data_IF_070639504606
#
_entry.id   IF_070639504606
#
_cell.length_a   1.000
_cell.length_b   1.000
_cell.length_c   1.000
_cell.angle_alpha   90.00
_cell.angle_beta   90.00
_cell.angle_gamma   90.00
#
_symmetry.space_group_name_H-M   'P 1'
#
loop_
_entity.id
_entity.type
_entity.pdbx_description
1 polymer ?
#
# COMPACT_ATOMS: atom_id res chain seq x y z
N UNK A 1 26.22 -26.36 -12.12
CA UNK A 1 25.44 -28.12 -11.50
C UNK A 1 26.42 -28.57 -10.70
N UNK A 2 26.81 -27.81 -9.56
CA UNK A 2 27.71 -28.81 -8.57
C UNK A 2 26.91 -28.14 -6.83
N UNK A 3 26.11 -27.18 -6.83
CA UNK A 3 25.24 -26.73 -5.96
C UNK A 3 24.19 -27.20 -5.67
N UNK A 4 23.65 -27.80 -6.62
CA UNK A 4 22.03 -28.28 -6.52
C UNK A 4 22.63 -30.33 -5.63
N UNK A 5 23.49 -30.66 -5.73
CA UNK A 5 23.93 -32.12 -5.38
C UNK A 5 24.13 -32.04 -4.23
N UNK A 6 24.55 -30.79 -3.39
CA UNK A 6 25.18 -31.04 -1.93
C UNK A 6 23.21 -30.87 -0.79
N UNK A 7 22.66 -30.34 -1.50
CA UNK A 7 21.56 -29.83 -0.68
C UNK A 7 20.72 -31.05 -0.55
N UNK A 8 20.64 -32.15 -1.49
CA UNK A 8 19.80 -33.18 -1.48
C UNK A 8 20.62 -34.24 -0.66
N UNK A 9 21.94 -34.43 -0.82
CA UNK A 9 22.16 -35.17 0.26
C UNK A 9 22.21 -35.25 1.75
N UNK A 10 21.77 -33.70 2.12
CA UNK A 10 22.00 -33.27 3.42
C UNK A 10 20.44 -33.24 4.19
N UNK A 11 19.50 -33.16 3.17
CA UNK A 11 18.10 -33.45 3.51
C UNK A 11 17.75 -35.24 3.59
N UNK A 12 18.28 -35.68 2.93
CA UNK A 12 18.60 -37.64 2.99
C UNK A 12 18.72 -38.12 4.10
N UNK A 13 19.79 -37.25 4.48
CA UNK A 13 20.47 -37.83 5.84
C UNK A 13 19.67 -37.69 7.18
N UNK A 14 19.17 -36.75 7.13
CA UNK A 14 18.40 -36.23 8.25
C UNK A 14 17.11 -36.73 8.25
N UNK A 15 16.28 -37.28 7.42
CA UNK A 15 15.25 -37.94 7.42
C UNK A 15 15.31 -40.02 7.63
N UNK A 16 16.39 -39.96 7.58
CA UNK A 16 17.13 -41.13 7.71
C UNK A 16 17.49 -41.85 9.63
N UNK A 17 17.51 -40.54 10.21
CA UNK A 17 18.54 -40.60 11.25
C UNK A 17 17.40 -40.77 12.32
N UNK A 18 16.04 -40.57 12.67
CA UNK A 18 15.10 -41.16 13.23
C UNK A 18 14.81 -40.42 14.75
N UNK A 19 15.56 -38.63 14.59
CA UNK A 19 15.72 -37.87 15.77
C UNK A 19 14.39 -36.84 15.50
N UNK A 20 13.08 -37.03 14.67
CA UNK A 20 11.97 -36.03 15.30
C UNK A 20 11.23 -36.16 16.62
N UNK A 21 11.94 -35.14 16.92
CA UNK A 21 11.41 -35.15 18.39
C UNK A 21 9.91 -34.98 18.68
N UNK A 22 8.72 -35.81 18.76
CA UNK A 22 7.44 -35.86 18.87
C UNK A 22 6.75 -35.17 19.55
N UNK A 23 7.51 -34.58 20.85
CA UNK A 23 7.14 -33.66 21.93
C UNK A 23 5.49 -33.00 21.49
N UNK A 24 4.21 -32.97 21.34
CA UNK A 24 3.20 -32.11 21.45
C UNK A 24 4.06 -30.55 20.98
N UNK A 25 3.84 -29.86 19.97
CA UNK A 25 4.25 -28.28 20.43
C UNK A 25 3.23 -27.59 21.33
N UNK A 26 3.32 -26.95 22.38
CA UNK A 26 2.59 -26.41 23.15
C UNK A 26 2.27 -25.10 22.55
N UNK A 27 0.86 -24.65 22.11
CA UNK A 27 0.08 -23.79 21.93
C UNK A 27 0.91 -22.45 22.68
N UNK A 28 1.76 -21.55 22.29
CA UNK A 28 2.05 -20.26 23.04
C UNK A 28 1.08 -19.99 24.01
N UNK A 29 1.13 -19.41 24.93
CA UNK A 29 0.40 -18.99 26.32
C UNK A 29 -0.07 -17.57 25.12
N UNK A 30 -1.06 -17.44 24.41
CA UNK A 30 -1.74 -16.42 23.85
C UNK A 30 -2.17 -15.40 25.50
N UNK A 31 -1.20 -14.46 25.51
CA UNK A 31 -1.08 -13.12 26.24
C UNK A 31 -2.28 -12.43 25.31
N UNK A 32 -3.35 -11.65 25.90
CA UNK A 32 -4.27 -11.33 25.59
C UNK A 32 -3.71 -10.11 24.59
N UNK A 33 -3.02 -10.00 23.63
CA UNK A 33 -2.84 -9.21 22.43
C UNK A 33 -4.02 -8.23 22.61
N UNK A 34 -4.19 -6.88 22.71
CA UNK A 34 -5.06 -6.12 22.05
C UNK A 34 -5.95 -6.57 20.74
N UNK A 35 -6.90 -7.25 21.22
CA UNK A 35 -8.20 -7.45 19.84
C UNK A 35 -8.01 -5.76 19.16
N UNK A 36 -8.30 -5.72 18.19
CA UNK A 36 -7.97 -4.59 17.47
C UNK A 36 -9.89 -4.13 17.99
N UNK A 37 -9.86 -2.99 18.11
CA UNK A 37 -10.96 -2.71 18.83
C UNK A 37 -11.91 -2.90 17.32
N UNK A 38 -13.21 -3.53 17.53
CA UNK A 38 -14.34 -4.00 16.40
C UNK A 38 -14.05 -5.06 15.54
N UNK A 39 -12.54 -5.75 15.87
CA UNK A 39 -12.15 -7.38 14.80
C UNK A 39 -13.43 -7.95 15.15
N UNK A 40 -14.15 -8.26 14.40
CA UNK A 40 -15.07 -9.44 13.97
C UNK A 40 -14.91 -10.84 14.68
N UNK A 41 -15.94 -11.46 15.41
CA UNK A 41 -15.42 -12.49 16.55
C UNK A 41 -15.33 -13.93 15.22
N UNK A 42 -14.27 -14.57 15.47
CA UNK A 42 -14.02 -15.84 14.88
C UNK A 42 -15.31 -16.57 14.29
N UNK A 43 -16.48 -16.85 15.01
CA UNK A 43 -18.11 -16.96 14.70
C UNK A 43 -18.23 -16.56 13.28
N UNK A 44 -17.76 -14.78 13.33
CA UNK A 44 -18.04 -13.93 12.24
C UNK A 44 -17.92 -14.30 11.02
N UNK A 45 -16.01 -14.76 11.21
CA UNK A 45 -15.34 -15.07 9.98
C UNK A 45 -15.54 -17.07 9.56
N UNK A 46 -15.95 -17.58 10.58
CA UNK A 46 -16.65 -18.75 10.22
C UNK A 46 -16.21 -19.10 8.59
N UNK A 47 -15.70 -20.28 8.27
CA UNK A 47 -15.98 -20.71 7.08
C UNK A 47 -14.59 -19.61 5.67
N UNK A 48 -13.94 -18.91 6.09
CA UNK A 48 -12.90 -18.44 5.64
C UNK A 48 -12.25 -19.08 4.90
N UNK A 49 -11.92 -19.25 3.47
CA UNK A 49 -10.80 -19.30 2.84
C UNK A 49 -9.99 -18.18 1.62
N UNK A 50 -9.19 -18.47 1.42
CA UNK A 50 -8.50 -17.64 0.80
C UNK A 50 -8.35 -18.44 -0.84
N UNK A 51 -8.67 -17.38 -1.71
CA UNK A 51 -8.59 -18.01 -2.73
C UNK A 51 -7.53 -16.87 -3.66
N UNK A 52 -6.64 -17.71 -3.66
CA UNK A 52 -5.21 -17.19 -4.33
C UNK A 52 -4.79 -18.12 -5.74
N UNK A 53 -4.90 -17.39 -6.80
CA UNK A 53 -3.93 -17.50 -7.62
C UNK A 53 -2.52 -17.99 -7.61
N UNK A 54 -1.82 -19.24 -6.77
CA UNK A 54 -0.43 -19.12 -7.17
C UNK A 54 -0.07 -20.12 -8.03
N UNK A 55 0.08 -19.57 -9.40
CA UNK A 55 0.50 -20.16 -10.37
C UNK A 55 2.20 -20.17 -10.30
N UNK A 56 2.93 -19.46 -9.31
CA UNK A 56 4.32 -19.38 -9.40
C UNK A 56 5.47 -18.92 -10.66
N UNK A 57 4.30 -18.76 -11.88
CA UNK A 57 4.83 -17.94 -12.65
C UNK A 57 5.13 -16.62 -12.60
N UNK A 58 6.28 -16.18 -12.93
CA UNK A 58 6.69 -14.89 -12.71
C UNK A 58 5.87 -13.82 -14.00
N UNK A 59 5.77 -14.43 -14.98
CA UNK A 59 5.20 -13.76 -16.33
C UNK A 59 3.70 -13.12 -16.47
N UNK A 60 2.72 -14.32 -15.13
CA UNK A 60 1.87 -13.83 -15.50
C UNK A 60 1.24 -12.27 -14.01
N UNK A 61 1.14 -11.25 -14.23
CA UNK A 61 0.83 -9.85 -14.17
C UNK A 61 -0.11 -10.02 -13.06
N UNK A 62 -1.30 -10.47 -13.07
CA UNK A 62 -2.68 -10.39 -12.70
C UNK A 62 -2.37 -11.71 -11.38
N UNK A 63 -2.29 -11.22 -10.35
CA UNK A 63 -2.38 -12.02 -9.00
C UNK A 63 -3.59 -11.25 -8.28
N UNK A 64 -5.62 -11.61 -8.10
CA UNK A 64 -5.97 -11.33 -7.55
C UNK A 64 -5.82 -12.18 -6.14
N UNK A 65 -6.18 -11.80 -4.87
CA UNK A 65 -6.47 -12.80 -3.99
C UNK A 65 -8.11 -12.34 -3.75
N UNK A 66 -8.78 -13.32 -3.00
CA UNK A 66 -10.09 -13.16 -2.72
C UNK A 66 -9.96 -13.53 -1.33
N UNK A 67 -11.08 -13.47 -0.44
CA UNK A 67 -11.12 -13.93 1.13
C UNK A 67 -12.90 -14.16 0.92
N UNK A 68 -13.16 -15.68 0.62
CA UNK A 68 -14.95 -16.26 0.57
C UNK A 68 -14.61 -16.55 1.99
N UNK A 69 -15.93 -16.03 2.00
CA UNK A 69 -16.77 -16.34 3.72
C UNK A 69 -17.69 -17.57 3.34
N UNK A 70 -17.49 -18.84 3.26
CA UNK A 70 -18.04 -20.03 2.48
C UNK A 70 -19.22 -20.38 3.18
N UNK A 71 -19.63 -20.02 4.69
CA UNK A 71 -20.68 -19.83 5.69
C UNK A 71 -22.16 -18.92 4.56
N UNK A 72 -23.10 -19.79 4.59
CA UNK A 72 -23.99 -18.80 3.82
C UNK A 72 -25.11 -17.84 4.91
N UNK A 73 -24.82 -16.56 4.54
CA UNK A 73 -25.44 -15.85 5.25
C UNK A 73 -26.20 -14.74 4.28
N UNK A 74 -27.30 -13.84 4.95
CA UNK A 74 -27.94 -12.90 4.16
C UNK A 74 -26.54 -12.09 3.19
N UNK A 75 -27.47 -11.43 2.52
CA UNK A 75 -26.27 -10.07 1.77
C UNK A 75 -25.85 -8.93 2.78
N UNK A 76 -26.53 -8.97 3.65
CA UNK A 76 -26.28 -7.66 4.54
C UNK A 76 -25.19 -8.00 5.43
N UNK A 77 -25.33 -9.33 6.02
CA UNK A 77 -24.00 -9.93 6.99
C UNK A 77 -22.79 -10.54 6.73
N UNK A 78 -23.04 -11.07 5.13
CA UNK A 78 -22.18 -11.28 4.56
C UNK A 78 -20.87 -9.50 4.03
N UNK A 79 -21.69 -8.79 3.72
CA UNK A 79 -21.18 -7.55 3.33
C UNK A 79 -20.36 -6.82 4.47
N UNK A 80 -21.15 -6.76 5.79
CA UNK A 80 -20.30 -6.02 7.02
C UNK A 80 -19.56 -7.00 7.48
N UNK A 81 -19.47 -8.67 7.55
CA UNK A 81 -18.44 -9.10 7.65
C UNK A 81 -16.81 -8.93 7.21
N UNK A 82 -17.05 -8.20 5.92
CA UNK A 82 -15.95 -8.07 4.99
C UNK A 82 -15.67 -6.61 5.62
N UNK A 83 -16.42 -5.94 5.77
CA UNK A 83 -16.27 -3.82 5.95
C UNK A 83 -15.65 -4.11 7.58
N UNK A 84 -16.08 -5.22 8.52
CA UNK A 84 -15.63 -5.18 9.44
C UNK A 84 -14.38 -5.88 9.90
N UNK A 85 -13.80 -6.34 8.48
CA UNK A 85 -12.24 -7.34 8.00
C UNK A 85 -11.50 -5.83 7.63
N UNK A 86 -12.02 -4.54 7.62
CA UNK A 86 -11.50 -3.54 6.95
C UNK A 86 -10.98 -3.55 5.15
N UNK A 87 -12.29 -4.33 4.19
CA UNK A 87 -12.15 -4.39 3.33
C UNK A 87 -13.72 -4.29 3.03
N UNK A 88 -13.55 -3.44 2.00
CA UNK A 88 -15.15 -2.88 1.07
C UNK A 88 -15.59 -3.67 0.46
N UNK A 89 -15.46 -4.94 0.05
CA UNK A 89 -16.16 -5.73 -0.41
C UNK A 89 -15.80 -5.63 -1.94
N UNK A 90 -16.16 -6.81 -2.56
CA UNK A 90 -15.70 -7.35 -3.69
C UNK A 90 -16.82 -6.76 -4.80
N UNK A 91 -16.20 -5.66 -5.68
CA UNK A 91 -17.02 -5.14 -6.85
C UNK A 91 -16.51 -6.02 -7.69
N UNK A 92 -17.79 -6.55 -8.41
CA UNK A 92 -17.81 -7.63 -9.43
C UNK A 92 -18.17 -6.76 -10.75
N UNK A 93 -16.82 -6.66 -12.03
CA UNK A 93 -17.44 -6.47 -13.14
C UNK A 93 -17.49 -7.14 -13.81
N UNK A 94 -18.31 -7.50 -14.54
CA UNK A 94 -18.25 -8.54 -15.52
C UNK A 94 -17.05 -8.56 -17.11
N UNK A 95 -16.64 -9.30 -17.37
CA UNK A 95 -15.52 -9.10 -18.06
C UNK A 95 -14.35 -8.86 -18.15
N UNK A 96 -14.21 -7.88 -17.10
CA UNK A 96 -12.08 -7.65 -16.53
C UNK A 96 -11.74 -8.83 -16.06
N UNK A 97 -10.50 -8.92 -16.12
CA UNK A 97 -9.43 -10.02 -15.43
C UNK A 97 -9.72 -10.37 -14.44
N UNK A 98 -10.18 -9.56 -13.44
CA UNK A 98 -10.60 -9.75 -11.42
C UNK A 98 -11.65 -10.66 -11.74
N UNK A 99 -12.59 -10.58 -12.72
CA UNK A 99 -14.26 -11.03 -12.24
C UNK A 99 -13.53 -12.61 -13.81
N UNK A 100 -13.02 -12.54 -14.13
CA UNK A 100 -12.22 -13.83 -15.31
C UNK A 100 -11.58 -14.90 -13.96
N UNK A 101 -10.49 -14.32 -13.29
CA UNK A 101 -9.57 -14.87 -12.11
C UNK A 101 -10.93 -15.16 -11.21
N UNK A 102 -11.76 -14.47 -10.34
CA UNK A 102 -12.59 -15.10 -9.29
C UNK A 102 -13.24 -16.57 -9.84
N UNK A 103 -14.15 -16.72 -11.07
CA UNK A 103 -14.69 -17.73 -11.62
C UNK A 103 -13.88 -18.86 -11.77
N UNK A 104 -12.96 -18.65 -12.72
CA UNK A 104 -11.74 -19.66 -12.06
C UNK A 104 -11.10 -19.89 -11.05
N UNK A 105 -11.38 -18.92 -10.05
CA UNK A 105 -10.90 -19.70 -8.76
C UNK A 105 -12.22 -20.44 -7.59
N UNK A 106 -12.88 -19.94 -8.13
CA UNK A 106 -14.17 -20.60 -7.38
C UNK A 106 -14.35 -21.97 -8.01
N UNK A 107 -14.20 -21.99 -9.25
CA UNK A 107 -14.50 -23.99 -9.64
C UNK A 107 -13.03 -24.62 -9.73
N UNK A 108 -11.68 -24.16 -8.77
CA UNK A 108 -10.54 -24.65 -8.89
C UNK A 108 -10.08 -24.87 -7.70
N UNK A 109 -10.91 -24.06 -6.63
CA UNK A 109 -9.84 -24.03 -5.20
C UNK A 109 -10.32 -25.69 -4.69
N UNK A 110 -9.25 -26.64 -4.82
CA UNK A 110 -9.33 -27.38 -3.91
C UNK A 110 -9.49 -28.07 -2.71
N UNK A 111 -8.94 -26.67 -1.86
CA UNK A 111 -9.27 -26.69 -0.22
C UNK A 111 -10.60 -26.07 0.58
N UNK A 112 -11.18 -25.15 -1.13
CA UNK A 112 -12.80 -24.41 -0.22
C UNK A 112 -13.51 -25.17 -1.36
N UNK A 113 -13.41 -26.43 -1.96
CA UNK A 113 -14.21 -26.76 -3.59
C UNK A 113 -15.99 -27.90 -2.36
N UNK A 114 -15.51 -28.46 -1.66
CA UNK A 114 -16.81 -28.93 -1.06
C UNK A 114 -18.12 -27.72 -0.67
N UNK A 115 -17.55 -26.90 -0.41
CA UNK A 115 -18.29 -25.52 0.14
C UNK A 115 -18.47 -25.07 -0.92
N UNK A 116 -17.54 -24.96 -1.77
CA UNK A 116 -17.92 -23.81 -2.96
C UNK A 116 -19.02 -24.65 -4.21
N UNK A 117 -18.65 -26.07 -4.16
CA UNK A 117 -19.00 -27.41 -5.03
C UNK A 117 -21.55 -26.91 -4.63
N UNK A 118 -21.65 -26.80 -3.30
CA UNK A 118 -22.67 -26.69 -3.09
C UNK A 118 -23.50 -25.83 -3.31
N UNK A 119 -22.84 -24.30 -3.75
CA UNK A 119 -23.34 -23.08 -4.21
C UNK A 119 -23.04 -22.68 -5.72
N UNK A 120 -24.13 -22.20 -6.67
CA UNK A 120 -24.21 -22.02 -7.77
C UNK A 120 -23.55 -20.16 -8.01
N UNK A 121 -24.18 -19.85 -7.06
CA UNK A 121 -24.12 -18.21 -6.85
C UNK A 121 -23.33 -17.40 -5.01
N UNK A 122 -22.78 -16.34 -5.54
CA UNK A 122 -22.28 -15.89 -4.31
C UNK A 122 -22.00 -14.26 -4.38
N UNK A 123 -22.41 -13.77 -3.08
CA UNK A 123 -22.66 -12.41 -3.13
C UNK A 123 -20.63 -11.48 -3.28
N UNK A 124 -21.45 -10.66 -4.22
CA UNK A 124 -20.49 -9.64 -4.46
C UNK A 124 -20.98 -8.08 -4.07
N UNK A 125 -20.19 -7.24 -3.88
CA UNK A 125 -20.65 -5.74 -3.22
C UNK A 125 -21.40 -5.23 -4.28
N UNK A 126 -22.51 -4.63 -4.15
CA UNK A 126 -23.11 -3.98 -5.42
C UNK A 126 -23.13 -2.18 -5.08
N UNK A 127 -22.06 -1.41 -4.26
CA UNK A 127 -21.62 -0.42 -3.80
C UNK A 127 -22.48 0.56 -2.77
N UNK A 128 -23.80 0.02 -2.16
CA UNK A 128 -25.03 0.65 -1.36
C UNK A 128 -25.02 -0.21 -0.62
N UNK A 129 -25.06 -0.54 0.63
CA UNK A 129 -25.67 -1.33 1.61
C UNK A 129 -27.30 -0.44 1.95
N UNK A 130 -28.42 -1.17 1.86
CA UNK A 130 -29.52 -0.89 2.82
C UNK A 130 -30.68 -0.38 2.08
N UNK A 131 -30.44 -0.49 0.93
CA UNK A 131 -31.40 0.31 -0.26
C UNK A 131 -32.12 -0.95 -1.14
N UNK A 132 -31.47 -1.81 -1.63
CA UNK A 132 -32.74 -2.55 -2.20
C UNK A 132 -33.02 -3.81 -1.32
N UNK A 133 -33.99 -4.19 -2.45
CA UNK A 133 -34.71 -5.69 -1.41
C UNK A 133 -33.99 -6.75 -2.42
N UNK A 134 -33.42 -6.88 -3.85
CA UNK A 134 -32.33 -7.76 -3.86
C UNK A 134 -31.12 -7.00 -4.35
N UNK A 135 -30.41 -8.30 -4.45
CA UNK A 135 -29.23 -7.74 -4.17
C UNK A 135 -27.69 -8.78 -4.76
N UNK A 136 -26.57 -8.60 -5.69
CA UNK A 136 -26.06 -8.55 -6.37
C UNK A 136 -24.90 -10.11 -6.17
N UNK A 137 -25.14 -10.87 -6.60
CA UNK A 137 -24.69 -12.31 -6.82
C UNK A 137 -24.21 -13.10 -8.11
N UNK A 138 -22.69 -12.99 -7.84
CA UNK A 138 -22.33 -13.56 -9.27
C UNK A 138 -22.39 -15.17 -9.61
N UNK A 139 -22.64 -15.66 -10.39
CA UNK A 139 -22.75 -17.00 -10.89
C UNK A 139 -21.26 -17.94 -11.44
N UNK A 140 -21.16 -18.77 -10.16
CA UNK A 140 -19.65 -19.00 -10.89
C UNK A 140 -19.42 -20.01 -12.09
N UNK A 141 -20.55 -20.73 -12.52
CA UNK A 141 -20.54 -20.96 -13.76
C UNK A 141 -20.36 -20.36 -15.58
N UNK A 142 -20.58 -19.05 -14.70
CA UNK A 142 -21.68 -18.26 -16.19
C UNK A 142 -20.47 -17.08 -15.98
N UNK A 143 -20.17 -16.81 -14.84
CA UNK A 143 -19.53 -15.15 -14.57
C UNK A 143 -20.33 -14.30 -14.91
N UNK A 144 -21.69 -14.35 -14.87
CA UNK A 144 -22.73 -13.20 -15.01
C UNK A 144 -23.70 -12.92 -13.64
N UNK A 145 -23.78 -11.54 -13.49
CA UNK A 145 -24.39 -11.49 -12.24
C UNK A 145 -26.10 -11.29 -12.38
N UNK A 146 -26.24 -11.51 -11.62
CA UNK A 146 -28.08 -11.85 -11.10
C UNK A 146 -28.25 -11.03 -10.14
N UNK A 147 -28.88 -10.08 -9.59
CA UNK A 147 -30.27 -9.64 -8.75
C UNK A 147 -31.21 -10.31 -8.11
N UNK A 148 -30.88 -11.04 -6.82
CA UNK A 148 -31.85 -11.98 -5.99
C UNK A 148 -32.18 -11.50 -4.63
N UNK A 149 -33.11 -12.34 -3.87
CA UNK A 149 -33.43 -11.76 -2.52
C UNK A 149 -32.11 -11.16 -1.61
N UNK A 150 -32.07 -10.42 -1.20
CA UNK A 150 -31.12 -9.82 -0.25
C UNK A 150 -30.76 -11.11 0.90
N UNK A 151 -32.25 -11.48 1.06
CA UNK A 151 -32.28 -12.88 2.39
C UNK A 151 -32.09 -13.99 2.00
N UNK A 152 -31.18 -14.63 0.64
CA UNK A 152 -31.37 -15.80 -0.20
C UNK A 152 -29.33 -15.61 0.48
N UNK A 153 -29.40 -17.34 1.36
CA UNK A 153 -28.33 -17.40 2.32
C UNK A 153 -27.26 -18.14 0.86
N UNK A 154 -26.51 -17.24 0.84
CA UNK A 154 -25.55 -17.55 0.04
C UNK A 154 -23.81 -17.45 0.56
N UNK A 155 -22.78 -17.78 -0.08
CA UNK A 155 -21.52 -17.60 0.62
C UNK A 155 -21.05 -15.52 0.38
N UNK A 156 -19.81 -15.40 0.60
CA UNK A 156 -20.02 -14.17 0.59
C UNK A 156 -18.15 -13.90 -0.22
N UNK A 157 -18.37 -13.28 -1.35
CA UNK A 157 -17.31 -12.82 -1.85
C UNK A 157 -16.47 -11.58 -1.43
N UNK A 158 -15.49 -11.23 0.14
CA UNK A 158 -14.40 -10.71 0.09
C UNK A 158 -13.61 -10.16 -0.76
N UNK A 159 -13.42 -8.87 -1.34
CA UNK A 159 -12.01 -8.56 -1.82
C UNK A 159 -11.10 -8.87 -0.91
N UNK A 160 -9.01 -9.05 -1.43
CA UNK A 160 -7.91 -8.71 -0.70
C UNK A 160 -7.87 -7.45 -0.41
N UNK A 161 -7.97 -6.62 -1.46
CA UNK A 161 -7.11 -5.11 -1.49
C UNK A 161 -8.22 -4.64 -0.43
N UNK A 162 -7.76 -4.64 0.58
CA UNK A 162 -7.91 -3.50 1.26
C UNK A 162 -8.04 -2.38 0.81
N UNK A 163 -9.22 -1.45 1.12
CA UNK A 163 -9.68 -0.54 -0.38
C UNK A 163 -8.38 0.43 -0.56
N UNK A 164 -7.90 0.50 -1.74
CA UNK A 164 -7.15 1.94 -2.18
C UNK A 164 -7.44 3.07 -1.18
N UNK A 165 -6.32 3.25 -0.43
CA UNK A 165 -7.10 3.95 0.72
C UNK A 165 -8.18 5.52 0.29
N UNK A 166 -9.18 5.58 0.83
CA UNK A 166 -9.34 6.81 0.63
C UNK A 166 -9.47 7.75 2.00
N UNK A 167 -8.46 8.62 1.49
CA UNK A 167 -7.62 8.94 2.91
C UNK A 167 -7.96 9.70 3.52
N UNK A 168 -9.77 9.58 3.63
CA UNK A 168 -10.72 10.49 4.82
C UNK A 168 -10.24 10.07 6.33
N UNK A 169 -9.49 8.97 6.79
CA UNK A 169 -8.91 8.85 8.14
C UNK A 169 -7.78 8.04 8.23
N UNK A 170 -6.92 8.85 8.68
CA UNK A 170 -5.96 8.62 9.25
C UNK A 170 -5.40 8.15 10.25
N UNK A 171 -5.71 6.97 11.13
CA UNK A 171 -5.30 6.81 12.95
C UNK A 171 -4.09 7.48 12.78
N UNK A 172 -3.80 8.72 13.14
CA UNK A 172 -2.55 9.06 13.97
C UNK A 172 -1.86 8.71 15.88
N UNK A 173 -3.14 8.26 16.13
CA UNK A 173 -3.01 8.02 17.34
C UNK A 173 -1.55 7.53 18.16
N UNK A 174 -1.02 6.47 17.29
CA UNK A 174 0.43 5.92 17.66
C UNK A 174 1.55 6.49 16.82
N UNK A 175 1.65 7.86 17.74
CA UNK A 175 3.22 8.90 17.38
C UNK A 175 4.52 7.64 18.00
N UNK A 176 5.36 8.14 17.30
CA UNK A 176 6.46 7.14 17.04
C UNK A 176 7.75 8.15 17.00
N UNK A 177 9.24 7.74 17.22
CA UNK A 177 9.87 8.75 17.03
C UNK A 177 11.11 7.84 16.75
N UNK A 178 11.97 8.31 16.31
CA UNK A 178 13.04 7.82 15.84
C UNK A 178 14.62 8.65 15.49
N UNK A 179 15.43 8.16 16.15
CA UNK A 179 16.82 9.15 16.50
C UNK A 179 17.50 9.15 14.91
N UNK A 180 18.06 10.41 14.47
CA UNK A 180 19.01 9.98 13.25
C UNK A 180 20.30 11.03 13.84
N UNK A 181 21.03 10.62 12.72
CA UNK A 181 22.33 12.08 12.73
C UNK A 181 22.36 12.83 12.61
N UNK A 182 20.83 14.07 12.01
CA UNK A 182 19.90 15.01 11.77
C UNK A 182 19.43 15.67 12.53
N UNK A 183 19.04 14.65 13.67
CA UNK A 183 18.16 14.74 14.73
C UNK A 183 16.89 13.52 14.94
N UNK A 184 16.11 14.23 16.19
CA UNK A 184 14.78 13.39 16.28
C UNK A 184 13.96 13.82 15.33
N UNK A 185 12.76 12.11 14.32
CA UNK A 185 12.02 12.74 13.63
C UNK A 185 11.00 12.10 14.41
N UNK A 186 9.68 12.30 14.48
CA UNK A 186 8.45 11.68 15.28
C UNK A 186 7.59 11.66 13.75
N UNK A 187 6.93 10.68 14.07
CA UNK A 187 5.57 10.13 13.04
C UNK A 187 4.93 9.19 13.76
N UNK A 188 4.28 8.64 12.90
CA UNK A 188 3.11 7.53 13.46
C UNK A 188 3.35 6.74 12.50
N UNK A 189 2.22 5.50 12.76
CA UNK A 189 2.19 4.23 12.84
C UNK A 189 0.54 3.26 12.75
N UNK A 190 -0.04 3.40 11.86
CA UNK A 190 -1.08 2.48 11.45
C UNK A 190 -1.37 1.31 11.29
N UNK A 191 -2.22 0.78 10.64
CA UNK A 191 -2.42 -1.16 10.66
C UNK A 191 -1.47 -1.18 8.91
N UNK A 192 -0.55 -0.46 8.53
CA UNK A 192 -0.03 -0.99 7.26
C UNK A 192 1.30 0.01 7.57
N UNK A 193 1.67 1.03 8.05
CA UNK A 193 3.29 1.28 7.91
C UNK A 193 3.22 2.19 8.92
N UNK A 194 4.82 2.68 8.86
CA UNK A 194 5.30 3.45 10.41
C UNK A 194 5.42 4.61 9.24
N UNK A 195 4.92 5.92 9.50
CA UNK A 195 4.98 7.15 8.47
C UNK A 195 5.72 7.97 8.71
N UNK A 196 6.62 8.91 8.57
CA UNK A 196 7.44 9.93 8.61
C UNK A 196 7.25 10.55 7.57
N UNK A 197 6.54 11.87 7.36
CA UNK A 197 5.69 12.64 5.96
C UNK A 197 6.83 13.70 6.40
N UNK A 198 7.20 14.87 4.87
CA UNK A 198 7.59 15.63 4.75
C UNK A 198 8.76 16.30 5.53
N UNK A 199 10.04 15.45 5.82
CA UNK A 199 11.19 15.59 6.47
C UNK A 199 11.80 16.16 4.90
N UNK A 200 12.18 17.73 5.63
CA UNK A 200 13.40 17.90 4.74
C UNK A 200 14.88 17.77 4.67
N UNK A 201 14.81 17.47 2.94
CA UNK A 201 16.26 16.29 2.93
C UNK A 201 17.30 18.13 2.27
N UNK A 202 16.52 18.85 2.57
CA UNK A 202 17.79 20.08 1.89
C UNK A 202 17.32 21.53 2.41
N UNK A 203 18.25 22.89 2.37
CA UNK A 203 17.53 23.87 2.67
C UNK A 203 16.23 24.27 1.86
N UNK A 204 15.75 25.46 2.08
CA UNK A 204 15.23 25.87 1.81
C UNK A 204 15.14 26.39 0.02
N UNK A 205 15.03 26.30 -1.21
CA UNK A 205 15.71 26.83 -2.36
C UNK A 205 14.40 28.23 -2.64
N UNK A 206 14.94 29.16 -1.57
CA UNK A 206 14.27 30.48 -1.75
C UNK A 206 15.19 31.50 -1.52
N UNK A 207 14.78 32.94 -2.09
CA UNK A 207 15.78 33.73 -1.98
C UNK A 207 17.10 33.76 -3.44
N UNK A 208 17.80 33.81 -2.68
CA UNK A 208 19.40 33.41 -3.07
C UNK A 208 19.46 31.84 -3.39
N UNK A 209 18.79 31.24 -2.72
CA UNK A 209 19.29 29.72 -3.52
C UNK A 209 18.42 29.04 -4.41
N UNK A 210 17.39 30.13 -5.12
CA UNK A 210 16.16 29.66 -6.08
C UNK A 210 16.45 28.98 -7.09
N UNK A 211 17.31 29.44 -7.16
CA UNK A 211 17.90 28.67 -8.95
C UNK A 211 19.26 28.01 -8.35
N UNK A 212 19.56 28.05 -7.67
CA UNK A 212 20.95 27.13 -6.67
C UNK A 212 21.47 26.12 -7.14
N UNK A 213 22.04 25.30 -6.43
CA UNK A 213 21.74 24.05 -6.20
C UNK A 213 21.47 23.58 -5.30
N UNK A 214 20.49 22.44 -4.46
CA UNK A 214 20.10 22.25 -3.28
C UNK A 214 21.44 22.04 -2.45
N UNK A 215 21.09 22.75 -1.17
CA UNK A 215 21.73 22.88 -0.23
C UNK A 215 21.64 22.18 0.89
N UNK A 216 22.52 20.44 1.45
CA UNK A 216 22.07 19.86 2.29
C UNK A 216 21.20 20.29 3.55
N UNK A 217 20.03 19.69 4.21
CA UNK A 217 19.85 20.17 5.32
C UNK A 217 20.36 20.27 6.56
N UNK A 218 20.80 21.16 7.68
CA UNK A 218 21.16 21.32 8.66
C UNK A 218 20.57 20.31 10.18
N UNK A 219 21.29 19.59 10.51
CA UNK A 219 20.89 18.79 11.55
C UNK A 219 20.04 19.98 12.74
N UNK A 220 19.07 19.48 12.95
CA UNK A 220 17.69 20.28 13.70
C UNK A 220 17.83 19.76 15.17
N UNK A 221 17.75 20.45 15.89
CA UNK A 221 18.42 20.19 17.48
C UNK A 221 16.79 19.59 18.53
N UNK A 222 15.37 20.40 17.78
CA UNK A 222 14.24 20.04 18.22
C UNK A 222 13.85 18.81 17.46
N UNK A 223 12.87 18.21 17.80
CA UNK A 223 12.05 16.94 17.41
C UNK A 223 11.53 17.89 16.03
N UNK A 224 11.47 16.68 15.15
CA UNK A 224 11.27 17.17 14.02
C UNK A 224 10.02 16.60 13.99
N UNK A 225 8.54 17.20 13.70
CA UNK A 225 7.19 16.58 13.36
C UNK A 225 6.85 16.38 11.88
N UNK A 226 7.19 14.87 11.77
CA UNK A 226 6.83 14.19 10.09
C UNK A 226 5.39 13.90 10.32
N UNK A 227 4.74 13.76 11.15
CA UNK A 227 3.24 13.22 11.15
C UNK A 227 2.49 13.59 9.87
N UNK A 228 2.71 14.75 8.99
CA UNK A 228 1.86 15.20 7.67
C UNK A 228 2.59 15.38 6.76
N UNK A 229 2.41 15.57 5.64
CA UNK A 229 2.83 15.72 4.40
C UNK A 229 2.91 17.75 4.39
N UNK A 230 4.48 18.45 4.06
CA UNK A 230 4.91 19.45 3.48
C UNK A 230 4.56 20.07 2.40
N UNK A 231 5.26 20.78 2.20
CA UNK A 231 4.42 21.45 1.00
C UNK A 231 5.19 20.95 -0.15
N UNK A 232 4.07 21.08 -1.46
CA UNK A 232 4.53 20.98 -2.85
C UNK A 232 5.68 21.84 -3.88
N UNK A 233 6.29 21.40 -4.29
CA UNK A 233 6.84 22.46 -5.40
C UNK A 233 5.98 23.24 -6.19
N UNK A 234 6.37 24.50 -6.33
CA UNK A 234 5.57 24.93 -7.21
C UNK A 234 4.99 24.25 -8.41
N UNK A 235 3.86 24.41 -8.79
CA UNK A 235 3.46 24.03 -10.48
C UNK A 235 2.33 24.73 -11.30
N UNK A 236 2.57 23.79 -12.20
CA UNK A 236 1.64 24.97 -12.84
C UNK A 236 0.20 24.02 -12.62
N UNK A 237 -1.16 24.62 -12.40
CA UNK A 237 -2.07 23.64 -12.55
C UNK A 237 -2.91 23.87 -13.58
N UNK A 238 -2.28 22.57 -14.32
CA UNK A 238 -2.94 22.11 -15.83
C UNK A 238 -4.49 22.16 -15.47
N UNK A 239 -5.18 22.62 -15.73
CA UNK A 239 -6.69 22.41 -16.41
C UNK A 239 -6.77 20.95 -16.89
N UNK A 240 -7.30 19.94 -15.97
CA UNK A 240 -6.79 18.92 -16.32
C UNK A 240 -8.12 18.28 -17.07
N UNK A 241 -8.62 18.67 -17.81
CA UNK A 241 -9.94 17.77 -18.81
C UNK A 241 -9.67 16.65 -18.59
N UNK A 242 -9.29 15.99 -18.07
CA UNK A 242 -9.12 14.10 -18.06
C UNK A 242 -9.04 14.15 -16.49
N UNK A 243 -10.24 13.33 -15.98
CA UNK A 243 -9.80 12.42 -15.09
C UNK A 243 -9.90 13.45 -13.61
N UNK A 244 -10.96 13.17 -13.00
CA UNK A 244 -11.35 14.20 -11.72
C UNK A 244 -10.96 13.20 -10.72
N UNK A 245 -10.50 12.13 -10.73
CA UNK A 245 -10.20 11.11 -9.93
C UNK A 245 -8.26 11.45 -9.75
N UNK A 246 -8.17 12.24 -10.76
CA UNK A 246 -6.24 12.63 -10.56
C UNK A 246 -6.81 14.14 -9.75
N UNK A 247 -7.70 14.68 -9.69
CA UNK A 247 -7.65 16.25 -9.55
C UNK A 247 -7.14 16.96 -7.86
N UNK A 248 -7.37 15.28 -6.50
CA UNK A 248 -7.07 15.52 -5.92
C UNK A 248 -5.86 15.76 -5.30
N UNK A 249 -4.94 15.95 -5.81
CA UNK A 249 -3.17 15.01 -5.01
C UNK A 249 -3.10 15.92 -4.04
N UNK A 250 -3.59 17.49 -3.65
CA UNK A 250 -3.66 18.14 -2.73
C UNK A 250 -4.84 17.95 -1.18
N UNK A 251 -5.34 16.43 -1.59
CA UNK A 251 -6.34 16.34 0.07
C UNK A 251 -5.94 15.63 0.84
N UNK A 252 -4.50 15.74 0.68
CA UNK A 252 -3.75 15.26 1.94
C UNK A 252 -3.15 16.51 2.88
N UNK A 253 -3.70 18.07 2.39
CA UNK A 253 -3.73 19.00 3.27
C UNK A 253 -2.43 19.53 2.81
N UNK A 254 -1.47 19.73 2.12
CA UNK A 254 -0.02 20.00 1.47
C UNK A 254 -0.79 20.92 0.83
N UNK A 255 0.16 22.03 0.71
CA UNK A 255 0.24 23.48 0.35
C UNK A 255 1.10 23.46 -0.52
N UNK A 256 0.98 24.68 -1.59
CA UNK A 256 2.33 24.78 -3.02
C UNK A 256 2.88 26.06 -2.27
N UNK A 257 4.69 25.93 -2.05
CA UNK A 257 5.47 26.82 -1.84
C UNK A 257 6.97 26.57 -2.20
N UNK A 258 7.86 27.33 -2.79
CA UNK A 258 9.32 27.14 -2.79
C UNK A 258 9.61 26.11 -1.48
N UNK A 259 9.45 26.01 -0.72
CA UNK A 259 10.35 25.35 0.91
C UNK A 259 9.60 24.16 0.81
N UNK A 260 9.95 23.12 -0.54
CA UNK A 260 9.22 22.09 -1.01
C UNK A 260 10.18 20.69 -0.75
N UNK A 261 11.48 21.00 -0.82
CA UNK A 261 12.65 19.74 -0.39
C UNK A 261 12.51 18.85 0.36
N UNK A 262 11.59 17.82 0.36
CA UNK A 262 11.11 17.18 1.73
C UNK A 262 10.61 15.76 0.83
N UNK A 263 11.13 14.92 1.79
CA UNK A 263 10.91 13.33 1.61
C UNK A 263 9.82 12.46 2.36
N UNK A 264 9.48 11.41 1.87
CA UNK A 264 8.63 10.58 3.42
C UNK A 264 9.05 9.31 3.31
N UNK A 265 9.30 8.89 4.10
CA UNK A 265 9.73 7.25 4.52
C UNK A 265 8.47 6.71 5.25
N UNK A 266 8.02 5.45 4.47
CA UNK A 266 7.33 4.10 4.96
C UNK A 266 8.01 2.96 4.96
N UNK A 267 8.21 2.36 6.30
CA UNK A 267 8.43 0.80 7.04
C UNK A 267 7.53 0.08 7.48
N UNK A 268 8.01 -0.76 7.67
CA UNK A 268 6.93 -1.89 7.85
C UNK A 268 7.81 -2.10 9.39
N UNK A 269 8.62 -1.62 9.82
CA UNK A 269 9.07 -1.95 11.25
C UNK A 269 10.56 -1.05 11.35
N UNK A 270 10.59 -0.76 12.89
CA UNK A 270 11.61 -0.36 13.23
C UNK A 270 12.92 -0.77 13.58
N UNK A 271 13.84 -0.71 13.36
CA UNK A 271 15.20 -1.62 13.79
C UNK A 271 14.16 -2.41 15.46
N UNK A 272 14.26 -3.20 15.88
CA UNK A 272 15.01 -4.44 16.82
C UNK A 272 16.00 -4.95 16.34
N UNK A 273 16.86 -5.33 17.43
CA UNK A 273 18.42 -6.16 17.74
C UNK A 273 18.38 -7.17 16.40
N UNK A 274 17.62 -7.83 16.09
CA UNK A 274 17.23 -8.95 15.04
C UNK A 274 16.47 -8.68 13.73
N UNK A 275 16.45 -7.90 13.65
CA UNK A 275 16.09 -7.73 11.91
C UNK A 275 16.97 -7.67 10.64
N UNK A 276 16.76 -8.18 10.06
CA UNK A 276 17.67 -8.09 8.50
C UNK A 276 17.31 -6.60 7.85
N UNK A 277 17.96 -5.93 7.40
CA UNK A 277 18.12 -4.68 6.39
C UNK A 277 16.82 -5.31 5.23
N UNK A 278 16.13 -4.40 5.44
CA UNK A 278 14.82 -3.91 4.31
C UNK A 278 15.23 -3.46 2.78
N UNK A 279 14.99 -4.15 2.00
CA UNK A 279 15.15 -3.25 0.70
C UNK A 279 14.58 -1.68 0.48
N UNK A 280 15.23 -0.65 -0.23
CA UNK A 280 14.42 0.60 0.27
C UNK A 280 14.50 1.00 -1.42
N UNK A 281 12.93 1.27 -1.61
CA UNK A 281 12.83 2.09 -3.01
C UNK A 281 12.75 3.24 -2.75
N UNK A 282 13.25 3.75 -3.45
CA UNK A 282 12.78 5.59 -3.91
C UNK A 282 12.05 5.90 -5.00
N UNK A 283 11.19 6.58 -5.13
CA UNK A 283 10.52 7.11 -6.02
C UNK A 283 10.38 8.18 -6.35
N UNK A 284 10.47 8.55 -7.51
CA UNK A 284 10.55 9.69 -8.30
C UNK A 284 9.59 9.66 -8.80
N UNK A 285 8.62 10.75 -8.87
CA UNK A 285 7.35 11.11 -9.43
C UNK A 285 7.15 11.34 -10.80
N UNK A 286 6.37 11.43 -11.84
CA UNK A 286 6.78 11.97 -13.30
C UNK A 286 5.72 12.82 -13.54
N UNK A 287 4.82 13.58 -14.65
CA UNK A 287 4.23 14.37 -14.56
C UNK A 287 5.17 15.89 -14.99
N UNK A 288 5.49 15.10 -16.35
CA UNK A 288 6.23 16.09 -17.41
C UNK A 288 7.69 17.28 -16.50
N UNK A 289 8.25 17.44 -15.80
CA UNK A 289 8.84 17.82 -14.64
C UNK A 289 8.15 19.10 -14.16
N UNK A 290 6.75 19.11 -14.91
CA UNK A 290 5.78 20.77 -14.43
C UNK A 290 4.86 20.09 -13.35
N UNK A 291 4.53 18.91 -12.80
CA UNK A 291 3.51 18.81 -12.01
C UNK A 291 3.58 17.19 -11.06
N UNK A 292 3.03 17.16 -10.20
CA UNK A 292 3.36 16.11 -9.15
C UNK A 292 3.70 16.24 -7.73
N UNK A 293 3.90 15.45 -7.14
CA UNK A 293 4.51 15.30 -5.53
C UNK A 293 5.03 13.86 -5.49
N UNK A 294 5.62 14.00 -4.18
CA UNK A 294 5.94 12.84 -3.68
C UNK A 294 4.53 12.42 -2.20
N UNK A 295 3.75 13.66 -2.66
CA UNK A 295 2.94 13.34 -1.71
C UNK A 295 1.23 12.86 -2.30
N UNK A 296 1.29 12.62 -4.04
CA UNK A 296 0.13 12.11 -4.44
C UNK A 296 -0.41 11.32 -3.87
N UNK A 297 -2.11 11.06 -3.41
CA UNK A 297 -2.25 9.97 -3.00
C UNK A 297 -2.57 8.57 -4.11
N UNK A 298 -2.11 8.80 -5.28
CA UNK A 298 -2.31 7.40 -6.35
C UNK A 298 -0.79 6.85 -6.00
N UNK A 299 0.44 7.37 -5.71
CA UNK A 299 1.74 7.18 -5.27
C UNK A 299 2.03 6.79 -3.34
N UNK A 300 0.85 6.72 -2.55
CA UNK A 300 1.05 6.40 -1.23
C UNK A 300 1.58 4.76 -1.56
N UNK A 301 2.81 4.77 -0.63
CA UNK A 301 2.94 3.36 -0.91
C UNK A 301 2.89 2.16 0.33
N UNK A 302 1.29 2.65 1.34
CA UNK A 302 1.14 2.07 2.40
C UNK A 302 0.77 0.52 2.17
N UNK A 303 0.10 0.23 1.03
CA UNK A 303 -0.13 -1.14 0.84
C UNK A 303 0.96 -2.26 0.34
N UNK A 304 1.84 -1.74 -0.46
CA UNK A 304 3.43 -2.06 -1.02
C UNK A 304 4.06 -2.16 0.00
N UNK A 305 4.43 -1.35 0.98
CA UNK A 305 5.33 -1.49 2.25
C UNK A 305 5.07 -3.05 3.63
N UNK A 306 3.45 -2.61 3.31
CA UNK A 306 2.53 -3.76 4.25
C UNK A 306 2.85 -4.94 3.56
N UNK A 307 2.80 -5.28 2.77
CA UNK A 307 3.03 -6.44 2.37
C UNK A 307 4.41 -7.18 1.68
N UNK A 308 5.21 -6.24 1.41
CA UNK A 308 5.95 -6.16 0.28
C UNK A 308 7.63 -6.37 1.22
N UNK A 309 7.43 -5.76 2.53
CA UNK A 309 8.93 -5.86 3.03
C UNK A 309 10.04 -5.14 2.95
N UNK A 310 9.17 -3.94 2.04
CA UNK A 310 9.90 -3.04 1.77
C UNK A 310 9.96 -1.82 2.70
N UNK A 311 11.06 -0.80 2.32
CA UNK A 311 11.36 0.94 2.59
C UNK A 311 10.84 1.57 1.49
N UNK A 312 9.94 2.52 1.35
CA UNK A 312 9.77 3.09 0.23
C UNK A 312 10.02 4.52 0.90
N UNK A 313 10.77 5.39 0.09
CA UNK A 313 10.87 6.61 0.23
C UNK A 313 10.16 7.43 -0.89
N UNK A 314 9.05 8.44 -1.41
CA UNK A 314 9.01 9.21 -2.31
C UNK A 314 9.72 10.42 -1.42
N UNK A 315 10.08 11.29 -3.15
CA UNK A 315 10.32 12.73 -2.77
C UNK A 315 9.47 13.57 -3.57
N UNK A 316 9.78 14.89 -3.31
CA UNK A 316 9.62 16.19 -4.04
C UNK A 316 10.62 16.57 -4.48
N UNK A 317 11.12 17.32 -5.88
CA UNK A 317 11.75 17.59 -6.37
C UNK A 317 11.58 19.21 -6.94
N UNK A 318 12.26 20.23 -7.18
CA UNK A 318 12.00 21.89 -8.14
C UNK A 318 11.38 21.07 -9.49
N UNK A 319 9.82 21.95 -10.01
CA UNK A 319 9.39 22.04 -10.99
C UNK A 319 9.65 22.92 -12.06
N UNK A 320 9.28 23.28 -13.37
CA UNK A 320 9.40 24.01 -14.67
C UNK A 320 10.31 25.07 -14.17
N UNK A 321 10.22 26.56 -14.46
CA UNK A 321 11.56 26.94 -14.41
C UNK A 321 12.05 27.37 -13.14
N UNK A 322 11.71 26.77 -11.78
CA UNK A 322 12.75 26.30 -10.19
C UNK A 322 13.30 25.82 -10.86
N UNK A 323 13.12 24.48 -11.43
CA UNK A 323 13.80 23.30 -11.36
C UNK A 323 14.91 22.90 -12.41
N UNK A 324 14.43 23.92 -13.54
CA UNK A 324 14.99 23.61 -15.09
C UNK A 324 15.80 24.56 -15.85
N UNK A 325 15.80 25.82 -14.80
CA UNK A 325 16.12 27.05 -15.58
C UNK A 325 17.57 27.16 -15.45
N UNK A 326 18.56 27.13 -16.67
CA UNK A 326 19.50 27.81 -17.07
C UNK A 326 20.22 28.92 -17.37
N UNK A 327 20.69 29.44 -16.78
CA UNK A 327 21.45 30.48 -16.89
C UNK A 327 22.66 30.66 -16.86
N UNK A 328 23.47 30.33 -17.53
CA UNK A 328 24.65 30.16 -16.75
C UNK A 328 25.73 31.13 -16.67
N UNK A 329 26.68 31.33 -15.88
CA UNK A 329 27.47 32.60 -15.62
C UNK A 329 28.58 32.71 -17.47
N UNK A 330 28.39 31.70 -17.97
CA UNK A 330 29.25 32.25 -19.66
C UNK A 330 28.10 33.13 -19.97
N UNK A 331 27.08 32.83 -19.75
CA UNK A 331 25.97 34.10 -20.35
C UNK A 331 26.29 35.92 -19.82
N UNK A 332 26.65 36.13 -18.72
CA UNK A 332 26.96 37.47 -17.98
C UNK A 332 25.97 37.36 -17.40
N UNK A 333 24.99 36.69 -17.16
CA UNK A 333 23.20 37.48 -16.19
C UNK A 333 23.08 36.38 -15.12
N UNK A 334 23.14 35.39 -14.43
CA UNK A 334 23.07 34.75 -13.26
C UNK A 334 23.65 33.14 -12.84
N UNK A 335 24.06 32.81 -11.97
CA UNK A 335 24.33 31.50 -11.03
C UNK A 335 23.64 30.79 -11.68
N UNK A 336 22.23 30.48 -12.23
CA UNK A 336 21.52 29.22 -12.48
C UNK A 336 22.35 28.31 -13.67
N UNK A 337 22.73 27.05 -13.43
CA UNK A 337 23.60 26.44 -13.93
C UNK A 337 22.45 25.12 -14.85
N UNK A 338 21.44 25.23 -14.67
CA UNK A 338 20.46 24.25 -14.86
C UNK A 338 20.52 23.32 -13.93
N UNK A 339 19.59 22.24 -14.01
CA UNK A 339 19.10 20.82 -13.59
C UNK A 339 19.06 20.69 -12.64
N UNK A 340 18.74 22.00 -11.66
CA UNK A 340 18.75 21.91 -10.27
C UNK A 340 17.26 20.66 -9.74
N UNK A 341 16.60 20.44 -10.15
CA UNK A 341 15.63 19.19 -10.50
C UNK A 341 16.21 17.90 -9.95
N UNK A 342 17.11 17.69 -11.04
CA UNK A 342 18.03 16.46 -11.30
C UNK A 342 19.00 16.64 -9.67
N UNK A 343 19.69 17.81 -9.14
CA UNK A 343 20.81 17.84 -7.98
C UNK A 343 19.61 17.91 -6.67
N UNK A 344 18.52 17.64 -7.27
CA UNK A 344 17.43 18.05 -5.87
C UNK A 344 17.14 16.17 -5.97
N UNK A 345 16.82 15.61 -6.56
CA UNK A 345 16.26 14.14 -6.93
C UNK A 345 17.96 13.42 -6.07
N UNK A 346 18.96 13.86 -6.96
CA UNK A 346 20.74 13.33 -5.86
C UNK A 346 20.61 13.30 -4.76
N UNK A 347 20.34 15.09 -4.24
CA UNK A 347 20.62 15.22 -2.86
C UNK A 347 19.52 13.89 -1.78
N UNK A 348 18.60 14.32 -2.26
CA UNK A 348 17.52 13.10 -1.59
C UNK A 348 17.61 11.97 -1.47
N UNK A 349 19.01 11.42 -2.45
CA UNK A 349 19.19 9.93 -2.92
C UNK A 349 20.50 9.78 -1.63
N UNK A 350 21.23 10.63 -1.58
CA UNK A 350 22.42 11.01 -0.56
C UNK A 350 22.06 10.81 0.90
N UNK A 351 20.59 11.60 1.14
CA UNK A 351 20.07 11.44 2.30
C UNK A 351 19.79 10.06 2.93
#
# INVERSE_FOLDING_TARGET
MVLIKTLVSVLTAALLAGNVDTAPIKAPVVEKRLLLPNAPLASDIDGAHLLLKNDVDSTNVIKNAYLLLSKPRDYYAGINTCLSMGDGGYIYIPGTSGATELVSLLNKNSNAQPEVDAFSQFWVYNGVPGIFSNCLAVNKNTGKTDWIPCSTQLPTVCFNSVMRRVLLFEDTSRQIKVNTPVGTIQGWRDQNAMRFLGIPYAEAPVQQLRFAAPVPKAPFTSTLDATRYRNVCPQTQENAGFIPMLLSYLENGATEAEDCLNLNVYTPSLKGANHAKLPVMVYIHGGGFTTFSGSVIIFEPGNMVSRGGVVVVTINYRLGLLGWAENSAAWGRSSATGNQALRDQILAMQW
#
